data_IF_556345604150
#
_entry.id   IF_556345604150
#
_cell.length_a   1.000
_cell.length_b   1.000
_cell.length_c   1.000
_cell.angle_alpha   90.00
_cell.angle_beta   90.00
_cell.angle_gamma   90.00
#
_symmetry.space_group_name_H-M   'P 1'
#
loop_
_entity.id
_entity.type
_entity.pdbx_description
1 polymer ?
#
# COMPACT_ATOMS: atom_id res chain seq x y z
N UNK A 1 33.61 -5.66 22.75
CA UNK A 1 31.73 -4.56 24.00
C UNK A 1 32.68 -3.23 23.69
N UNK A 2 32.38 -2.06 23.25
CA UNK A 2 32.89 -0.68 23.19
C UNK A 2 31.48 -0.10 24.28
N UNK A 3 31.78 -0.37 25.25
CA UNK A 3 30.78 0.67 26.41
C UNK A 3 30.93 2.27 26.20
N UNK A 4 29.79 2.50 25.35
CA UNK A 4 29.64 3.99 25.34
C UNK A 4 29.49 4.45 26.50
N UNK A 5 30.02 5.19 27.15
CA UNK A 5 29.95 5.93 28.40
C UNK A 5 28.75 6.76 28.15
N UNK A 6 27.40 6.76 29.20
CA UNK A 6 26.59 8.51 29.09
C UNK A 6 27.10 9.30 29.31
N UNK A 7 27.02 10.66 28.36
CA UNK A 7 27.31 12.17 28.39
C UNK A 7 26.46 12.04 30.01
N UNK A 8 27.67 12.44 31.26
CA UNK A 8 27.04 12.66 32.03
C UNK A 8 27.73 14.07 32.19
N UNK A 9 25.79 15.44 32.37
CA UNK A 9 26.31 16.60 32.16
C UNK A 9 27.27 17.53 33.15
N UNK A 10 28.49 18.04 32.79
CA UNK A 10 29.82 18.59 33.68
C UNK A 10 29.60 19.17 34.59
N UNK A 11 28.51 19.66 35.02
CA UNK A 11 28.10 20.28 36.22
C UNK A 11 27.57 19.75 37.46
N UNK A 12 27.53 18.36 36.85
CA UNK A 12 27.13 17.26 38.32
C UNK A 12 28.30 16.30 38.05
N UNK A 13 29.40 16.64 37.70
CA UNK A 13 30.73 15.70 37.77
C UNK A 13 31.74 16.14 38.64
N UNK A 14 32.04 15.23 39.47
CA UNK A 14 32.77 15.75 40.86
C UNK A 14 34.23 15.03 40.58
N UNK A 15 34.57 14.30 39.50
CA UNK A 15 35.82 13.23 39.07
C UNK A 15 36.76 14.10 37.71
N UNK A 16 36.08 15.72 37.44
CA UNK A 16 36.67 16.51 37.11
C UNK A 16 37.39 17.49 37.06
N UNK A 17 38.29 18.15 36.73
CA UNK A 17 37.73 20.10 37.23
C UNK A 17 36.94 20.84 36.08
N UNK A 18 35.66 21.37 36.86
CA UNK A 18 34.59 21.48 35.85
C UNK A 18 34.68 23.57 35.62
N UNK A 19 35.70 23.85 36.49
CA UNK A 19 35.95 25.44 36.66
C UNK A 19 36.88 25.67 35.08
N UNK A 20 38.24 24.60 35.27
CA UNK A 20 39.22 24.74 34.77
C UNK A 20 38.38 24.48 32.94
N UNK A 21 37.72 23.20 33.02
CA UNK A 21 37.13 22.90 32.03
C UNK A 21 36.39 24.27 31.17
N UNK A 22 35.69 24.58 31.86
CA UNK A 22 34.60 26.19 31.81
C UNK A 22 35.50 27.19 31.13
N UNK A 23 36.59 27.00 31.99
CA UNK A 23 37.44 28.54 31.47
C UNK A 23 38.32 28.19 30.00
N UNK A 24 38.65 26.82 29.68
CA UNK A 24 39.20 26.72 28.46
C UNK A 24 37.89 26.53 27.23
N UNK A 25 36.68 25.67 27.77
CA UNK A 25 35.64 26.54 26.84
C UNK A 25 35.19 27.65 26.40
N UNK A 26 35.51 28.67 27.32
CA UNK A 26 35.52 30.17 27.20
C UNK A 26 35.80 30.55 26.54
N UNK A 27 37.72 30.31 26.47
CA UNK A 27 38.78 31.27 25.99
C UNK A 27 38.77 30.42 24.34
N UNK A 28 38.71 29.11 24.59
CA UNK A 28 39.33 28.08 23.41
C UNK A 28 40.93 28.11 23.06
N UNK A 29 41.44 28.59 24.53
CA UNK A 29 42.96 28.69 24.44
C UNK A 29 43.17 27.22 25.54
N UNK A 30 44.33 26.40 24.88
CA UNK A 30 45.21 25.54 25.66
C UNK A 30 45.43 25.97 26.76
N UNK A 31 45.21 25.23 28.33
CA UNK A 31 46.61 25.20 28.99
C UNK A 31 47.11 24.05 29.42
N UNK A 32 48.35 24.65 30.02
CA UNK A 32 49.98 23.47 30.37
C UNK A 32 49.72 23.68 31.68
N UNK A 33 49.83 23.43 32.85
CA UNK A 33 50.35 23.53 34.21
C UNK A 33 51.12 22.50 34.62
N UNK A 34 52.57 23.07 34.25
CA UNK A 34 54.06 21.86 34.73
C UNK A 34 54.30 21.89 35.70
N UNK A 35 53.82 22.31 37.04
CA UNK A 35 53.35 22.27 38.28
C UNK A 35 51.92 22.93 38.89
N UNK A 36 51.00 21.58 38.74
CA UNK A 36 49.50 22.23 39.02
C UNK A 36 49.38 23.07 40.27
N UNK A 37 49.98 22.63 41.26
CA UNK A 37 49.69 22.99 42.75
C UNK A 37 50.64 24.15 42.95
N UNK A 38 51.47 24.38 42.29
CA UNK A 38 52.67 25.76 42.41
C UNK A 38 51.79 26.54 41.64
N UNK A 39 51.13 26.69 40.40
CA UNK A 39 50.50 27.40 39.21
C UNK A 39 49.46 28.10 40.30
N UNK A 40 48.54 26.83 40.41
CA UNK A 40 47.47 28.01 40.87
C UNK A 40 47.13 28.48 42.32
N UNK A 41 48.04 28.08 43.03
CA UNK A 41 48.30 28.56 44.42
C UNK A 41 48.98 30.19 44.26
N UNK A 42 50.44 30.08 43.24
CA UNK A 42 50.92 31.40 43.13
C UNK A 42 51.03 31.93 41.53
N UNK A 43 50.07 31.98 40.86
CA UNK A 43 49.61 32.95 39.54
C UNK A 43 48.28 33.72 39.13
N UNK A 44 48.86 34.23 38.18
CA UNK A 44 47.35 35.09 37.35
C UNK A 44 46.40 34.38 37.49
N UNK A 45 46.51 33.05 37.93
CA UNK A 45 45.46 32.45 37.86
C UNK A 45 44.43 32.77 39.05
N UNK A 46 44.75 33.18 40.13
CA UNK A 46 44.14 32.78 41.36
C UNK A 46 42.66 34.13 41.25
N UNK A 47 42.88 34.88 40.42
CA UNK A 47 42.10 36.27 40.01
C UNK A 47 40.90 36.00 39.18
N UNK A 48 40.97 34.60 38.79
CA UNK A 48 40.50 34.10 37.64
C UNK A 48 39.41 33.04 38.43
N UNK A 49 39.27 32.78 39.58
CA UNK A 49 38.40 31.70 40.43
C UNK A 49 38.85 30.18 39.72
N UNK A 50 39.87 29.86 39.26
CA UNK A 50 39.90 28.73 38.96
C UNK A 50 40.60 28.08 40.37
N UNK A 51 39.34 27.64 41.19
CA UNK A 51 39.73 26.92 42.77
C UNK A 51 38.58 25.31 42.58
N UNK A 52 39.17 24.84 41.35
CA UNK A 52 38.54 23.35 41.74
C UNK A 52 39.02 22.34 42.90
N UNK A 53 37.76 22.30 43.86
CA UNK A 53 37.97 21.10 44.29
C UNK A 53 38.52 19.40 44.22
N UNK A 54 38.60 19.03 42.85
CA UNK A 54 38.71 18.11 42.45
C UNK A 54 40.40 18.43 42.25
N UNK A 55 41.23 19.22 41.72
CA UNK A 55 42.26 19.96 41.37
C UNK A 55 43.22 20.09 42.85
N UNK A 56 42.43 20.52 44.14
CA UNK A 56 42.77 20.29 45.54
C UNK A 56 42.57 18.97 46.17
N UNK A 57 41.79 18.41 45.62
CA UNK A 57 41.91 16.81 46.37
C UNK A 57 43.26 15.84 45.81
N UNK A 58 42.72 16.07 44.44
CA UNK A 58 43.62 14.81 43.45
C UNK A 58 45.13 15.12 43.93
N UNK A 59 45.40 16.27 43.28
CA UNK A 59 46.86 16.73 43.15
C UNK A 59 47.78 16.47 42.47
N UNK A 60 47.52 17.17 41.15
CA UNK A 60 48.20 16.24 40.19
C UNK A 60 49.81 17.06 39.79
N UNK A 61 50.39 16.54 39.57
CA UNK A 61 51.71 16.63 39.79
C UNK A 61 51.81 17.68 38.07
N UNK A 62 50.74 17.71 36.62
CA UNK A 62 51.18 18.12 36.00
C UNK A 62 49.77 17.59 35.44
N UNK A 63 48.99 18.73 34.48
CA UNK A 63 48.00 18.99 33.74
C UNK A 63 47.82 19.70 32.11
N UNK A 64 46.89 18.77 31.78
CA UNK A 64 46.20 19.76 30.11
C UNK A 64 44.99 19.58 30.58
N UNK A 65 44.80 20.75 29.33
CA UNK A 65 42.85 21.23 29.56
C UNK A 65 43.03 22.03 28.08
N UNK A 66 42.87 21.41 26.79
CA UNK A 66 42.88 21.90 25.50
C UNK A 66 41.56 21.46 24.76
N UNK A 67 41.19 22.35 24.17
CA UNK A 67 39.98 22.62 23.40
C UNK A 67 40.58 21.76 22.05
N UNK A 68 39.49 21.37 21.63
CA UNK A 68 39.69 20.60 20.70
C UNK A 68 38.23 21.17 19.51
N UNK A 69 38.95 21.76 18.82
CA UNK A 69 38.27 22.57 17.51
C UNK A 69 38.17 21.50 16.30
N UNK A 70 37.00 21.64 15.63
CA UNK A 70 36.74 21.42 14.27
C UNK A 70 35.39 22.82 13.55
N UNK A 71 36.53 23.49 12.80
CA UNK A 71 36.07 23.83 11.89
C UNK A 71 36.18 26.06 12.42
N UNK A 72 36.80 26.16 13.74
CA UNK A 72 36.37 26.68 14.37
C UNK A 72 34.92 26.75 15.65
N UNK A 73 34.76 25.44 15.46
CA UNK A 73 33.49 25.30 16.55
C UNK A 73 34.31 24.38 17.36
N UNK A 74 34.39 25.10 18.95
CA UNK A 74 34.65 23.51 19.73
C UNK A 74 33.57 22.65 19.75
N UNK A 75 34.19 21.16 19.84
CA UNK A 75 33.85 19.94 19.59
C UNK A 75 33.87 19.37 20.71
N UNK A 76 35.13 19.47 21.31
CA UNK A 76 35.46 18.78 23.02
C UNK A 76 36.47 19.22 23.33
N UNK A 77 36.60 18.96 24.73
CA UNK A 77 37.43 19.40 25.69
C UNK A 77 38.72 17.98 25.87
N UNK A 78 39.91 17.98 26.31
CA UNK A 78 41.11 17.19 26.41
C UNK A 78 41.17 17.66 27.86
N UNK A 79 41.04 16.77 28.91
CA UNK A 79 41.62 17.14 30.13
C UNK A 79 42.34 15.70 30.56
N UNK A 80 43.38 15.57 30.36
CA UNK A 80 44.92 14.97 31.08
C UNK A 80 45.61 15.46 32.16
N UNK A 81 45.75 14.39 33.07
CA UNK A 81 46.72 14.83 34.53
C UNK A 81 47.38 13.90 34.37
N UNK A 82 48.86 13.89 35.36
CA UNK A 82 50.03 13.44 35.06
C UNK A 82 50.57 13.20 37.14
N UNK A 83 50.66 12.10 37.76
CA UNK A 83 50.93 12.20 38.80
C UNK A 83 52.42 11.53 39.20
N UNK A 84 53.08 11.60 38.24
CA UNK A 84 54.41 10.89 38.37
C UNK A 84 55.39 12.24 38.12
N UNK A 85 55.14 12.76 37.17
CA UNK A 85 55.98 13.89 36.95
C UNK A 85 55.49 15.58 36.64
N UNK A 86 56.02 16.15 37.27
CA UNK A 86 55.89 17.73 36.84
C UNK A 86 56.71 18.20 35.33
N UNK A 87 55.86 18.84 35.04
CA UNK A 87 56.50 19.12 33.32
C UNK A 87 56.07 18.21 32.33
N UNK A 88 54.93 17.15 32.62
CA UNK A 88 54.75 15.62 31.65
C UNK A 88 54.45 16.49 30.06
N UNK A 89 53.96 17.41 29.97
CA UNK A 89 52.92 18.05 28.80
C UNK A 89 53.85 19.41 28.42
N UNK A 90 54.63 19.29 27.21
CA UNK A 90 55.21 20.04 26.24
C UNK A 90 54.70 19.81 24.65
N UNK A 91 54.83 21.37 24.73
CA UNK A 91 53.92 21.99 23.27
C UNK A 91 54.18 20.77 21.97
N UNK A 92 55.12 20.13 21.79
CA UNK A 92 55.24 18.97 20.58
C UNK A 92 54.80 18.25 20.65
N UNK A 93 54.39 17.73 22.03
CA UNK A 93 53.32 16.40 22.35
C UNK A 93 51.94 16.76 21.98
N UNK A 94 51.80 18.32 22.54
CA UNK A 94 50.47 18.73 22.16
C UNK A 94 50.16 19.38 20.40
N UNK A 95 50.71 19.20 19.55
CA UNK A 95 50.09 19.17 18.14
C UNK A 95 50.08 17.87 17.78
N UNK A 96 50.83 16.87 18.44
CA UNK A 96 50.75 16.01 17.74
C UNK A 96 48.96 15.05 18.49
N UNK A 97 48.65 15.84 19.77
CA UNK A 97 47.73 14.67 20.18
C UNK A 97 46.59 15.57 19.92
N UNK A 98 46.55 17.05 19.08
CA UNK A 98 45.57 17.52 18.94
C UNK A 98 45.16 17.16 17.83
N UNK A 99 46.19 16.72 16.34
CA UNK A 99 46.42 16.21 14.84
C UNK A 99 45.55 14.34 15.12
N UNK A 100 45.64 13.75 16.13
CA UNK A 100 45.07 12.71 16.19
C UNK A 100 43.78 12.94 16.84
N UNK A 101 43.52 13.88 18.01
CA UNK A 101 42.14 14.35 18.42
C UNK A 101 41.33 14.84 17.38
N UNK A 102 41.35 15.72 16.49
CA UNK A 102 40.74 16.37 15.42
C UNK A 102 40.48 15.19 14.63
N UNK A 103 41.44 14.15 14.06
CA UNK A 103 41.48 13.34 12.92
C UNK A 103 40.58 12.01 13.29
N UNK A 104 40.54 11.96 15.27
CA UNK A 104 39.45 10.74 15.73
C UNK A 104 37.76 11.48 15.94
N UNK A 105 37.89 12.85 16.19
CA UNK A 105 36.34 13.38 15.98
C UNK A 105 35.80 13.58 14.78
N UNK A 106 36.46 14.04 13.31
CA UNK A 106 35.90 13.38 12.27
C UNK A 106 35.76 11.97 11.99
N UNK A 107 36.69 11.24 12.41
CA UNK A 107 36.23 9.85 11.92
C UNK A 107 35.09 8.98 12.76
N UNK A 108 34.88 9.91 13.92
CA UNK A 108 33.85 9.45 14.64
C UNK A 108 32.22 10.18 14.19
N UNK A 109 32.20 11.41 13.58
CA UNK A 109 31.26 12.34 12.70
C UNK A 109 31.02 11.23 11.69
N UNK A 110 31.73 11.25 10.89
CA UNK A 110 31.75 10.33 9.64
C UNK A 110 31.16 8.95 10.21
N UNK A 111 31.43 7.87 10.83
CA UNK A 111 30.80 6.90 11.64
C UNK A 111 29.38 7.22 11.69
N UNK A 112 29.04 8.19 12.56
CA UNK A 112 28.16 8.61 12.85
C UNK A 112 26.75 8.92 11.65
N UNK A 113 27.34 9.81 10.60
CA UNK A 113 26.58 10.13 9.34
C UNK A 113 26.49 9.25 8.45
N UNK A 114 27.46 8.19 8.32
CA UNK A 114 27.23 6.52 7.60
C UNK A 114 26.25 6.06 7.88
N UNK A 115 26.22 5.77 9.62
CA UNK A 115 24.96 4.80 10.44
C UNK A 115 23.46 5.15 9.93
N UNK A 116 23.33 7.00 10.02
CA UNK A 116 22.66 7.61 10.03
C UNK A 116 21.73 7.30 8.17
N UNK A 117 22.82 7.44 7.56
CA UNK A 117 22.54 7.42 5.89
C UNK A 117 22.09 6.04 6.01
N UNK A 118 22.60 4.97 6.23
CA UNK A 118 21.98 3.26 6.36
C UNK A 118 20.62 3.48 6.78
N UNK A 119 20.33 3.88 8.13
CA UNK A 119 19.44 3.76 8.87
C UNK A 119 17.94 4.83 7.36
N UNK A 120 18.48 5.98 7.12
CA UNK A 120 17.45 6.26 6.14
C UNK A 120 17.14 5.28 5.09
N UNK A 121 18.43 4.64 4.43
CA UNK A 121 18.19 4.36 2.95
C UNK A 121 17.38 2.86 3.19
N UNK A 122 17.75 2.25 4.71
CA UNK A 122 16.28 1.04 5.19
C UNK A 122 15.09 1.69 5.19
N UNK A 123 15.04 2.56 5.80
CA UNK A 123 13.79 3.04 5.98
C UNK A 123 12.87 3.31 4.90
N UNK A 124 13.85 4.12 3.93
CA UNK A 124 12.89 4.42 2.56
C UNK A 124 12.73 3.33 2.07
N UNK A 125 13.50 1.88 1.95
CA UNK A 125 13.19 1.02 1.16
C UNK A 125 11.97 -0.03 1.85
N UNK A 126 11.97 0.24 2.70
CA UNK A 126 10.49 -0.29 3.69
C UNK A 126 9.53 0.84 3.20
N UNK A 127 9.58 1.79 3.45
CA UNK A 127 8.90 2.55 2.53
C UNK A 127 8.21 2.39 1.87
N UNK A 128 8.83 2.12 0.55
CA UNK A 128 8.60 1.72 -1.12
C UNK A 128 8.12 0.96 -1.08
N UNK A 129 8.50 -0.42 -0.40
CA UNK A 129 7.94 -1.64 -0.62
C UNK A 129 6.27 -1.31 0.10
N UNK A 130 6.13 -0.96 0.85
CA UNK A 130 4.75 -0.84 1.79
C UNK A 130 3.89 0.08 0.60
N UNK A 131 4.20 1.10 -0.14
CA UNK A 131 3.05 1.61 -1.26
C UNK A 131 3.39 1.05 -2.39
N UNK A 132 4.01 0.23 -2.54
CA UNK A 132 4.00 -0.83 -3.78
C UNK A 132 2.83 -2.13 -3.21
N UNK A 133 2.93 -2.18 -2.20
CA UNK A 133 1.73 -3.59 -1.72
C UNK A 133 0.30 -2.34 -1.95
N UNK A 134 0.20 -1.23 -1.14
CA UNK A 134 -0.82 -0.64 -0.90
C UNK A 134 -1.50 -0.11 -2.35
N UNK A 135 -0.30 0.11 -3.26
CA UNK A 135 -0.84 0.56 -4.72
C UNK A 135 -1.60 -0.85 -5.53
N UNK A 136 -0.78 -1.68 -5.79
CA UNK A 136 -1.49 -2.80 -5.74
C UNK A 136 -2.85 -3.21 -5.55
N UNK A 137 -3.22 -3.44 -3.90
CA UNK A 137 -4.11 -3.33 -3.49
C UNK A 137 -4.98 -2.52 -4.12
N UNK A 138 -4.94 -1.38 -3.99
CA UNK A 138 -5.87 -0.09 -4.62
C UNK A 138 -6.65 -0.54 -6.01
N UNK A 139 -5.13 -0.65 -6.54
CA UNK A 139 -5.14 -1.25 -8.45
C UNK A 139 -6.62 -2.43 -8.46
N UNK A 140 -6.08 -3.70 -7.53
CA UNK A 140 -7.10 -4.53 -7.55
C UNK A 140 -8.80 -4.08 -7.40
N UNK A 141 -8.48 -3.44 -6.08
CA UNK A 141 -9.99 -2.97 -5.96
C UNK A 141 -11.11 -2.10 -7.13
N UNK A 142 -10.16 -1.07 -7.38
CA UNK A 142 -10.58 -0.18 -8.47
C UNK A 142 -11.12 -1.36 -9.59
N UNK A 143 -10.09 -2.07 -9.93
CA UNK A 143 -11.02 -3.55 -11.31
C UNK A 143 -11.73 -4.00 -10.85
N UNK A 144 -12.30 -4.76 -9.42
CA UNK A 144 -13.50 -4.89 -8.84
C UNK A 144 -14.66 -3.61 -8.95
N UNK A 145 -14.47 -2.78 -8.93
CA UNK A 145 -15.52 -1.81 -8.41
C UNK A 145 -15.94 -1.61 -10.10
N UNK A 146 -15.22 -1.49 -10.86
CA UNK A 146 -15.44 -0.92 -12.54
C UNK A 146 -16.04 -2.29 -13.13
N UNK A 147 -15.50 -3.45 -12.75
CA UNK A 147 -16.32 -4.39 -13.28
C UNK A 147 -17.41 -4.85 -12.85
N UNK A 148 -17.90 -4.32 -11.40
CA UNK A 148 -19.23 -4.43 -10.27
C UNK A 148 -20.45 -3.07 -11.16
N UNK A 149 -19.73 -2.02 -11.28
CA UNK A 149 -20.27 -0.88 -12.42
C UNK A 149 -21.03 -0.96 -13.34
N UNK A 150 -20.14 -2.18 -14.54
CA UNK A 150 -20.05 -2.88 -15.67
C UNK A 150 -21.20 -3.60 -15.74
N UNK A 151 -21.32 -4.64 -14.56
CA UNK A 151 -22.33 -5.35 -14.53
C UNK A 151 -23.45 -5.24 -14.25
N UNK A 152 -23.65 -3.85 -12.81
CA UNK A 152 -24.60 -3.19 -12.29
C UNK A 152 -25.38 -2.73 -13.70
N UNK A 153 -24.64 -1.63 -14.67
CA UNK A 153 -24.80 -1.54 -15.53
C UNK A 153 -25.59 -2.19 -16.63
N UNK A 154 -25.26 -3.51 -16.63
CA UNK A 154 -26.03 -4.19 -18.21
C UNK A 154 -26.84 -5.33 -16.75
N UNK A 155 -26.78 -5.12 -15.97
CA UNK A 155 -27.57 -5.89 -15.45
C UNK A 155 -29.12 -5.28 -15.47
N UNK A 156 -29.12 -3.63 -14.87
CA UNK A 156 -30.82 -2.68 -14.79
C UNK A 156 -30.93 -3.09 -16.91
N UNK A 157 -29.87 -3.11 -17.76
CA UNK A 157 -30.01 -3.25 -19.35
C UNK A 157 -30.80 -3.98 -19.55
N UNK A 158 -30.25 -5.39 -19.02
CA UNK A 158 -30.64 -6.67 -19.68
C UNK A 158 -32.10 -7.23 -19.23
N UNK A 159 -32.25 -6.72 -17.49
CA UNK A 159 -33.73 -6.62 -17.27
C UNK A 159 -34.92 -5.95 -17.60
N UNK A 160 -34.50 -4.73 -18.56
CA UNK A 160 -35.50 -3.73 -18.99
C UNK A 160 -35.47 -4.73 -20.52
N UNK A 161 -34.74 -4.47 -21.45
CA UNK A 161 -34.76 -5.44 -22.54
C UNK A 161 -35.73 -6.91 -22.50
N UNK A 162 -35.26 -7.78 -21.06
CA UNK A 162 -35.90 -8.62 -20.89
C UNK A 162 -37.36 -8.46 -20.95
N UNK A 163 -38.04 -7.31 -20.71
CA UNK A 163 -39.11 -7.33 -20.27
C UNK A 163 -39.95 -6.65 -21.61
N UNK A 164 -39.15 -5.79 -22.46
CA UNK A 164 -39.35 -5.48 -23.76
C UNK A 164 -39.41 -5.96 -24.52
N UNK A 165 -38.68 -7.37 -24.56
CA UNK A 165 -38.85 -8.51 -25.58
C UNK A 165 -40.12 -9.24 -25.54
N UNK A 166 -40.00 -9.71 -23.97
CA UNK A 166 -41.16 -11.09 -23.72
C UNK A 166 -42.42 -10.27 -24.01
N UNK A 167 -43.35 -9.15 -24.10
CA UNK A 167 -44.21 -8.12 -24.21
C UNK A 167 -44.44 -8.92 -25.85
N UNK A 168 -44.41 -8.34 -27.14
CA UNK A 168 -44.07 -9.13 -28.28
C UNK A 168 -44.47 -10.28 -28.33
N UNK A 169 -43.25 -11.06 -27.75
CA UNK A 169 -43.67 -12.68 -27.95
C UNK A 169 -44.69 -13.00 -27.33
N UNK A 170 -44.88 -12.70 -25.68
CA UNK A 170 -45.89 -13.31 -25.16
C UNK A 170 -47.97 -12.60 -25.53
N UNK A 171 -47.68 -11.71 -26.91
CA UNK A 171 -48.82 -11.56 -27.61
C UNK A 171 -48.68 -12.71 -28.66
N UNK A 172 -47.78 -12.82 -29.32
CA UNK A 172 -47.61 -13.82 -30.39
C UNK A 172 -47.62 -15.24 -29.82
N UNK A 173 -47.03 -15.62 -29.27
CA UNK A 173 -47.31 -17.25 -28.79
C UNK A 173 -48.93 -17.12 -28.06
N UNK A 174 -49.71 -15.99 -27.44
CA UNK A 174 -51.08 -15.56 -27.33
C UNK A 174 -51.83 -16.59 -28.52
N UNK A 175 -51.63 -15.83 -29.65
CA UNK A 175 -52.07 -15.93 -30.83
C UNK A 175 -51.86 -17.15 -31.51
N UNK A 176 -50.91 -17.84 -31.26
CA UNK A 176 -50.30 -19.14 -31.91
C UNK A 176 -51.27 -20.63 -31.90
N UNK A 177 -51.53 -20.91 -30.41
CA UNK A 177 -52.56 -21.77 -29.91
C UNK A 177 -53.76 -21.72 -30.69
N UNK A 178 -54.38 -20.62 -30.52
CA UNK A 178 -56.14 -20.56 -31.15
C UNK A 178 -55.32 -20.40 -32.71
N UNK A 179 -54.48 -19.93 -33.25
CA UNK A 179 -54.19 -20.34 -34.88
C UNK A 179 -54.02 -22.19 -34.92
N UNK A 180 -53.13 -22.31 -34.55
CA UNK A 180 -53.03 -23.92 -34.77
C UNK A 180 -54.58 -24.73 -34.41
N UNK A 181 -55.30 -24.52 -33.59
CA UNK A 181 -56.45 -25.32 -33.01
C UNK A 181 -57.52 -24.90 -34.46
N UNK A 182 -57.85 -22.93 -35.06
CA UNK A 182 -58.67 -22.92 -35.83
C UNK A 182 -58.05 -24.04 -37.27
N UNK A 183 -56.45 -23.78 -37.65
CA UNK A 183 -56.26 -24.67 -38.73
C UNK A 183 -56.58 -26.05 -38.53
N UNK A 184 -55.99 -26.89 -37.14
CA UNK A 184 -56.81 -28.32 -37.22
C UNK A 184 -58.02 -28.34 -37.67
N UNK A 185 -58.87 -27.04 -36.67
CA UNK A 185 -60.88 -27.04 -37.03
C UNK A 185 -60.93 -27.37 -38.20
N UNK A 186 -60.40 -26.42 -39.07
CA UNK A 186 -60.44 -26.62 -40.31
C UNK A 186 -60.40 -27.51 -41.85
N UNK A 187 -58.49 -27.90 -40.96
CA UNK A 187 -58.65 -29.59 -41.53
C UNK A 187 -59.33 -30.62 -41.53
N UNK A 188 -59.96 -30.63 -40.20
CA UNK A 188 -60.78 -32.03 -39.84
C UNK A 188 -61.97 -31.74 -40.65
N UNK A 189 -62.44 -30.47 -41.01
CA UNK A 189 -63.95 -30.31 -42.04
C UNK A 189 -63.41 -30.49 -43.46
N UNK A 190 -62.49 -30.33 -43.75
CA UNK A 190 -61.84 -30.23 -45.06
C UNK A 190 -62.05 -31.47 -45.48
N UNK A 191 -61.11 -32.53 -44.10
CA UNK A 191 -60.94 -34.22 -44.63
C UNK A 191 -62.35 -34.52 -44.91
N UNK A 192 -63.41 -34.09 -43.57
CA UNK A 192 -64.66 -34.72 -43.66
C UNK A 192 -65.75 -35.03 -44.96
N UNK A 193 -65.09 -33.73 -45.65
CA UNK A 193 -65.64 -32.73 -46.63
C UNK A 193 -65.54 -34.01 -47.36
N UNK A 194 -63.75 -34.47 -47.74
CA UNK A 194 -63.58 -35.36 -49.29
C UNK A 194 -63.78 -36.67 -48.62
N UNK A 195 -63.67 -37.27 -47.43
CA UNK A 195 -63.98 -38.29 -47.38
C UNK A 195 -65.55 -38.73 -47.47
N UNK A 196 -66.63 -37.78 -47.35
CA UNK A 196 -68.22 -37.83 -47.89
C UNK A 196 -68.58 -37.46 -49.10
N UNK A 197 -67.68 -36.79 -49.71
CA UNK A 197 -68.04 -36.32 -51.60
C UNK A 197 -66.77 -36.18 -52.01
N UNK A 198 -66.05 -37.07 -52.14
CA UNK A 198 -65.02 -37.88 -53.12
C UNK A 198 -64.81 -37.20 -54.84
N UNK A 199 -66.00 -37.20 -55.18
CA UNK A 199 -66.03 -36.48 -56.74
C UNK A 199 -66.99 -35.32 -56.62
N UNK A 200 -65.94 -34.16 -56.42
CA UNK A 200 -66.52 -32.84 -56.34
C UNK A 200 -66.96 -32.32 -57.63
N UNK A 201 -67.77 -30.91 -57.59
CA UNK A 201 -68.18 -30.21 -58.99
C UNK A 201 -66.89 -29.99 -59.48
N UNK A 202 -66.68 -29.25 -61.26
CA UNK A 202 -65.65 -29.11 -61.91
C UNK A 202 -64.89 -28.00 -61.01
N UNK A 203 -65.93 -27.12 -61.14
CA UNK A 203 -65.63 -25.34 -59.95
C UNK A 203 -64.71 -25.97 -58.82
N UNK A 204 -64.81 -27.03 -58.04
CA UNK A 204 -64.23 -27.15 -56.49
C UNK A 204 -62.99 -28.02 -56.78
N UNK A 205 -62.85 -29.14 -57.80
CA UNK A 205 -61.72 -29.81 -58.17
C UNK A 205 -60.79 -29.19 -58.40
N UNK A 206 -61.52 -27.87 -59.84
CA UNK A 206 -60.14 -27.15 -60.15
C UNK A 206 -59.73 -25.82 -58.89
N UNK A 207 -60.15 -25.55 -58.52
CA UNK A 207 -59.59 -24.83 -57.17
C UNK A 207 -58.70 -25.47 -56.68
N UNK A 208 -59.55 -26.83 -55.96
CA UNK A 208 -58.50 -28.14 -54.91
C UNK A 208 -56.93 -28.28 -55.78
N UNK A 209 -56.70 -28.58 -57.31
CA UNK A 209 -55.93 -28.24 -57.77
C UNK A 209 -55.30 -27.10 -57.62
N UNK A 210 -55.36 -26.28 -58.49
CA UNK A 210 -55.15 -24.64 -58.07
C UNK A 210 -54.15 -23.91 -57.05
N UNK A 211 -55.23 -24.13 -56.20
CA UNK A 211 -54.20 -24.24 -54.85
C UNK A 211 -53.78 -25.07 -53.60
N UNK A 212 -53.24 -26.16 -54.78
CA UNK A 212 -52.49 -27.54 -53.98
C UNK A 212 -53.16 -27.66 -52.93
N UNK A 213 -54.19 -28.60 -52.75
CA UNK A 213 -54.85 -28.25 -51.55
C UNK A 213 -54.05 -29.57 -50.62
N UNK A 214 -53.17 -30.56 -51.27
CA UNK A 214 -52.85 -31.52 -50.46
C UNK A 214 -51.06 -30.74 -49.44
N UNK A 215 -50.66 -29.89 -50.38
CA UNK A 215 -48.94 -29.58 -49.64
C UNK A 215 -50.16 -28.38 -48.65
N UNK A 216 -50.73 -27.42 -48.93
CA UNK A 216 -51.42 -26.77 -47.76
C UNK A 216 -51.77 -27.68 -46.58
N UNK A 217 -52.41 -28.88 -46.48
CA UNK A 217 -53.36 -29.42 -45.55
C UNK A 217 -51.64 -30.35 -44.85
N UNK A 218 -50.16 -30.58 -45.64
CA UNK A 218 -49.39 -30.39 -44.83
C UNK A 218 -48.52 -29.47 -44.24
N UNK A 219 -48.14 -28.74 -45.27
CA UNK A 219 -47.65 -27.68 -44.84
C UNK A 219 -47.84 -26.44 -43.79
N UNK A 220 -49.33 -26.26 -44.08
CA UNK A 220 -49.54 -25.01 -42.62
C UNK A 220 -49.60 -25.20 -41.55
N UNK A 221 -49.68 -26.80 -40.98
CA UNK A 221 -49.34 -27.19 -39.43
C UNK A 221 -48.01 -27.30 -39.29
N UNK A 222 -47.13 -27.60 -39.97
CA UNK A 222 -45.83 -27.47 -39.90
C UNK A 222 -45.29 -26.07 -39.49
N UNK A 223 -45.99 -25.20 -40.61
CA UNK A 223 -45.30 -23.29 -40.59
C UNK A 223 -45.56 -22.67 -39.30
N UNK A 224 -47.26 -22.97 -38.79
CA UNK A 224 -47.56 -22.60 -37.46
C UNK A 224 -46.57 -23.28 -35.80
N UNK A 225 -46.18 -24.89 -36.05
CA UNK A 225 -45.27 -25.05 -35.32
C UNK A 225 -43.77 -24.38 -35.36
N UNK A 226 -43.59 -23.94 -36.83
CA UNK A 226 -41.72 -23.66 -36.85
C UNK A 226 -42.64 -22.31 -35.85
N UNK A 227 -43.02 -21.52 -35.99
CA UNK A 227 -43.21 -20.15 -35.69
C UNK A 227 -43.10 -20.84 -34.20
N UNK A 228 -43.63 -22.00 -33.16
CA UNK A 228 -43.74 -21.86 -31.92
C UNK A 228 -42.27 -22.07 -31.81
N UNK A 229 -41.59 -22.98 -31.97
CA UNK A 229 -40.73 -23.14 -32.04
C UNK A 229 -39.28 -22.08 -32.10
N UNK A 230 -39.75 -21.36 -33.05
CA UNK A 230 -39.32 -19.56 -33.08
C UNK A 230 -39.42 -18.75 -31.43
N UNK A 231 -41.33 -18.74 -31.57
CA UNK A 231 -41.12 -17.91 -30.08
C UNK A 231 -40.17 -18.73 -29.07
N UNK A 232 -40.38 -19.93 -29.13
CA UNK A 232 -39.87 -20.60 -27.69
C UNK A 232 -38.67 -20.18 -27.46
N UNK A 233 -37.70 -20.79 -28.64
CA UNK A 233 -36.55 -19.91 -28.54
C UNK A 233 -36.03 -18.72 -28.33
N UNK A 234 -36.95 -17.82 -28.92
CA UNK A 234 -36.73 -15.96 -27.78
C UNK A 234 -36.48 -16.01 -26.72
N UNK A 235 -37.54 -17.00 -26.24
CA UNK A 235 -37.92 -17.00 -24.68
C UNK A 235 -37.27 -17.44 -24.08
N UNK A 236 -35.98 -18.78 -24.40
CA UNK A 236 -35.19 -18.93 -23.84
C UNK A 236 -33.81 -18.28 -23.51
N UNK A 237 -33.59 -17.42 -24.92
CA UNK A 237 -32.71 -16.53 -24.99
C UNK A 237 -32.82 -15.05 -23.93
N UNK A 238 -34.01 -14.72 -24.22
CA UNK A 238 -34.48 -13.49 -23.01
C UNK A 238 -34.14 -14.68 -21.57
N UNK A 239 -34.16 -15.39 -21.43
CA UNK A 239 -34.12 -16.06 -19.89
C UNK A 239 -33.01 -16.15 -19.37
N UNK A 240 -32.00 -16.91 -20.46
CA UNK A 240 -30.31 -16.90 -20.45
C UNK A 240 -29.76 -15.48 -20.23
N UNK A 241 -30.71 -14.49 -21.05
CA UNK A 241 -29.66 -13.02 -20.78
C UNK A 241 -29.86 -12.67 -19.74
N UNK A 242 -31.14 -12.88 -19.26
CA UNK A 242 -31.52 -12.36 -16.88
C UNK A 242 -30.94 -12.95 -16.45
N UNK A 243 -30.47 -14.61 -16.49
CA UNK A 243 -29.62 -15.22 -15.93
C UNK A 243 -28.50 -15.17 -15.63
N UNK A 244 -27.71 -14.49 -16.62
CA UNK A 244 -26.54 -13.97 -16.67
C UNK A 244 -25.92 -12.90 -16.35
N UNK A 245 -27.15 -12.28 -16.48
CA UNK A 245 -26.84 -10.75 -15.34
C UNK A 245 -26.92 -11.31 -13.74
N UNK A 246 -27.07 -12.11 -13.67
CA UNK A 246 -27.55 -12.04 -12.18
C UNK A 246 -26.46 -12.98 -11.49
N UNK A 247 -25.97 -13.80 -12.25
CA UNK A 247 -25.11 -14.81 -11.88
C UNK A 247 -23.74 -14.33 -11.27
N UNK A 248 -23.48 -13.25 -11.90
CA UNK A 248 -22.66 -12.93 -11.38
C UNK A 248 -22.16 -11.45 -9.93
N UNK A 249 -23.50 -11.38 -9.73
CA UNK A 249 -23.87 -10.19 -8.80
C UNK A 249 -23.80 -10.91 -7.18
N UNK A 250 -23.31 -12.61 -7.30
CA UNK A 250 -23.60 -13.58 -6.10
C UNK A 250 -22.12 -13.21 -5.01
N UNK A 251 -21.31 -12.68 -5.57
CA UNK A 251 -19.64 -13.33 -4.61
C UNK A 251 -19.91 -12.45 -3.34
N UNK A 252 -20.62 -12.61 -2.80
CA UNK A 252 -20.34 -12.29 -1.40
C UNK A 252 -18.72 -12.75 -0.73
N UNK A 253 -17.94 -11.96 -1.08
CA UNK A 253 -16.36 -12.03 -0.06
C UNK A 253 -16.63 -11.45 1.42
N UNK A 254 -17.16 -12.69 2.34
CA UNK A 254 -16.52 -12.58 3.69
C UNK A 254 -14.67 -12.57 4.07
N UNK A 255 -15.15 -10.71 4.59
CA UNK A 255 -13.77 -10.29 4.78
C UNK A 255 -13.61 -11.12 6.52
N UNK A 256 -12.83 -12.21 6.68
CA UNK A 256 -12.46 -12.54 7.68
C UNK A 256 -11.95 -11.68 8.55
N UNK A 257 -12.19 -11.28 9.40
CA UNK A 257 -11.46 -9.82 10.34
C UNK A 257 -10.75 -10.69 11.17
N UNK A 258 -9.21 -10.19 10.87
CA UNK A 258 -8.06 -10.48 11.76
C UNK A 258 -8.55 -10.99 13.23
N UNK A 259 -8.62 -11.85 13.99
CA UNK A 259 -8.09 -11.84 15.63
C UNK A 259 -7.02 -11.45 16.16
N UNK A 260 -6.62 -10.42 16.90
CA UNK A 260 -5.63 -9.88 17.02
C UNK A 260 -5.32 -10.29 18.39
N UNK A 261 -4.73 -11.74 18.71
CA UNK A 261 -4.45 -12.26 20.00
C UNK A 261 -3.34 -11.35 21.29
N UNK A 262 -3.77 -10.21 22.20
CA UNK A 262 -2.12 -9.88 22.85
C UNK A 262 -2.87 -11.17 24.03
N UNK A 263 -1.63 -11.95 23.75
CA UNK A 263 -0.90 -12.69 24.73
C UNK A 263 0.88 -12.22 25.16
N UNK A 264 0.82 -11.15 26.35
CA UNK A 264 1.56 -11.16 27.32
C UNK A 264 1.63 -9.76 27.97
#
# INVERSE_FOLDING_TARGET
>A
MTTVLQSIPIDQSLDIPVNLINYVSRRQEGLILNNAIFEIQNSKLKNQNLQDNYIIQEQPKSLLCNPLLNQGKLTAILYLENNLISGAFTNDRLQVINLLCSQAVISLENARLYQQAQNYAQQAQENARQLESSFEELKRAQLQLVQSEKMSTLGGLVAGIGHEINNPIGFLAGNLQPARDYTQDLLTLIDLYQKYYPDPVKEIAKEIQAKDLEYLREDLPKVISSMQQAIDRIYDISISLRTFSRADTNKRYLLKSMKVLIAL
#
